data_IF_495402863939
#
_entry.id   IF_495402863939
#
_cell.length_a   1.000
_cell.length_b   1.000
_cell.length_c   1.000
_cell.angle_alpha   90.00
_cell.angle_beta   90.00
_cell.angle_gamma   90.00
#
_symmetry.space_group_name_H-M   'P 1'
#
loop_
_entity.id
_entity.type
_entity.pdbx_description
1 polymer ?
#
# COMPACT_ATOMS: atom_id res chain seq x y z
N UNK A 1 -4.03 -12.07 6.00
CA UNK A 1 -5.09 -13.24 4.76
C UNK A 1 -6.56 -12.37 4.61
N UNK A 2 -6.55 -12.37 3.42
CA UNK A 2 -7.68 -11.64 2.87
C UNK A 2 -8.94 -12.90 2.27
N UNK A 3 -7.73 -13.98 1.53
CA UNK A 3 -8.78 -14.94 1.63
C UNK A 3 -8.05 -16.29 2.49
N UNK A 4 -9.38 -17.56 2.62
CA UNK A 4 -9.29 -18.74 3.12
C UNK A 4 -10.02 -19.61 2.29
N UNK A 5 -9.70 -20.94 2.70
CA UNK A 5 -10.80 -21.98 1.62
C UNK A 5 -11.67 -22.27 2.55
N UNK A 6 -12.83 -22.36 1.65
CA UNK A 6 -14.38 -22.36 2.44
C UNK A 6 -14.11 -23.69 3.46
N UNK A 7 -13.45 -25.16 2.70
CA UNK A 7 -12.90 -26.43 2.98
C UNK A 7 -11.59 -26.91 2.44
N UNK A 8 -10.89 -28.02 3.08
CA UNK A 8 -9.54 -27.77 2.48
C UNK A 8 -9.41 -28.25 1.30
N UNK A 9 -10.12 -28.19 0.25
CA UNK A 9 -9.90 -28.58 -1.40
C UNK A 9 -11.23 -27.54 -2.20
N UNK A 10 -11.46 -26.83 -0.94
CA UNK A 10 -12.38 -25.64 -1.22
C UNK A 10 -12.29 -24.46 -2.34
N UNK A 11 -13.03 -23.71 -2.46
CA UNK A 11 -13.11 -22.22 -3.32
C UNK A 11 -12.83 -21.45 -2.05
N UNK A 12 -11.15 -20.71 -2.42
CA UNK A 12 -11.15 -19.11 -1.60
C UNK A 12 -12.23 -18.09 -1.55
N UNK A 13 -12.08 -18.13 -0.35
CA UNK A 13 -13.82 -16.88 0.45
C UNK A 13 -12.83 -15.65 0.73
N UNK A 14 -13.89 -14.87 0.67
CA UNK A 14 -13.42 -13.54 1.60
C UNK A 14 -14.75 -13.91 2.97
N UNK A 15 -13.39 -13.21 4.56
CA UNK A 15 -14.78 -13.24 5.66
C UNK A 15 -15.56 -12.86 5.73
N UNK A 16 -16.37 -13.24 6.43
CA UNK A 16 -18.08 -13.22 6.73
C UNK A 16 -18.26 -13.00 8.34
N UNK A 17 -19.00 -12.29 9.22
CA UNK A 17 -19.22 -12.29 10.86
C UNK A 17 -19.36 -13.67 10.81
N UNK A 18 -18.55 -14.29 12.05
CA UNK A 18 -18.92 -15.06 12.31
C UNK A 18 -18.32 -16.74 11.68
N UNK A 19 -18.15 -16.28 10.39
CA UNK A 19 -17.69 -17.57 9.52
C UNK A 19 -16.16 -18.30 9.89
N UNK A 20 -15.92 -19.42 9.88
CA UNK A 20 -14.51 -20.11 9.85
C UNK A 20 -14.51 -20.69 8.35
N UNK A 21 -12.68 -20.89 8.26
CA UNK A 21 -12.05 -21.35 7.17
C UNK A 21 -11.23 -22.21 7.10
N UNK A 22 -10.26 -22.53 6.58
CA UNK A 22 -8.97 -23.11 6.43
C UNK A 22 -7.91 -22.64 5.44
N UNK A 23 -6.77 -22.17 6.44
CA UNK A 23 -5.84 -21.35 5.96
C UNK A 23 -5.29 -22.21 4.27
N UNK A 24 -5.23 -21.79 3.52
CA UNK A 24 -4.71 -22.29 1.83
C UNK A 24 -3.65 -22.51 1.75
N UNK A 25 -2.37 -21.92 3.20
CA UNK A 25 -1.31 -22.37 2.71
C UNK A 25 -1.09 -23.60 3.78
N UNK A 26 -1.60 -23.82 4.51
CA UNK A 26 -1.08 -25.03 5.47
C UNK A 26 -2.60 -25.72 6.58
N UNK A 27 -3.72 -25.51 5.54
CA UNK A 27 -4.74 -26.15 6.40
C UNK A 27 -5.54 -26.51 7.59
N UNK A 28 -4.91 -25.38 8.39
CA UNK A 28 -5.71 -24.98 9.59
C UNK A 28 -6.74 -23.89 9.68
N UNK A 29 -7.52 -24.42 10.37
CA UNK A 29 -8.51 -23.47 10.86
C UNK A 29 -8.36 -22.60 11.16
N UNK A 30 -9.09 -21.25 9.92
CA UNK A 30 -9.31 -19.73 10.74
C UNK A 30 -10.68 -19.36 11.16
N UNK A 31 -10.55 -18.35 11.44
CA UNK A 31 -11.76 -17.59 11.82
C UNK A 31 -11.34 -16.07 11.26
N UNK A 32 -13.05 -15.51 11.04
CA UNK A 32 -13.43 -14.28 10.54
C UNK A 32 -12.81 -13.14 11.33
N UNK A 33 -12.37 -12.61 11.65
CA UNK A 33 -12.21 -11.25 12.13
C UNK A 33 -13.00 -9.89 11.50
N UNK A 34 -14.11 -9.76 11.60
CA UNK A 34 -14.67 -8.23 10.81
C UNK A 34 -14.86 -8.09 12.14
N UNK A 35 -14.84 -6.30 11.86
CA UNK A 35 -15.14 -5.04 12.56
C UNK A 35 -15.13 -3.84 11.98
N UNK A 36 -15.06 -2.90 12.62
CA UNK A 36 -15.09 -1.54 12.40
C UNK A 36 -13.57 -0.85 12.20
N UNK A 37 -12.11 -1.57 13.06
CA UNK A 37 -11.64 -0.62 13.49
C UNK A 37 -10.21 -1.30 12.29
N UNK A 38 -10.16 -2.53 12.17
CA UNK A 38 -9.22 -3.36 11.66
C UNK A 38 -9.96 -4.27 9.81
N UNK A 39 -8.97 -4.17 8.82
CA UNK A 39 -9.46 -4.74 7.59
C UNK A 39 -9.65 -6.06 7.94
N UNK A 40 -10.68 -6.31 7.42
CA UNK A 40 -11.54 -7.92 7.59
C UNK A 40 -10.40 -9.11 6.73
N UNK A 41 -10.31 -9.69 7.62
CA UNK A 41 -8.83 -10.92 7.48
C UNK A 41 -9.69 -12.09 7.94
N UNK A 42 -8.97 -13.16 7.63
CA UNK A 42 -8.60 -14.43 8.24
C UNK A 42 -7.92 -14.35 9.49
N UNK A 43 -7.90 -14.77 10.63
CA UNK A 43 -6.80 -15.19 11.09
C UNK A 43 -6.65 -16.80 12.14
N UNK A 44 -5.82 -17.35 12.44
CA UNK A 44 -6.02 -18.85 12.58
C UNK A 44 -6.59 -18.46 13.72
N UNK A 45 -6.84 -19.96 14.75
CA UNK A 45 -8.06 -20.39 15.68
C UNK A 45 -6.36 -20.16 17.04
N UNK A 46 -5.50 -21.11 16.73
CA UNK A 46 -5.20 -21.10 17.98
C UNK A 46 -3.63 -21.52 17.76
N UNK A 47 -3.10 -20.68 16.86
CA UNK A 47 -1.84 -19.79 16.35
C UNK A 47 -1.63 -18.60 16.15
N UNK A 48 0.00 -17.81 16.45
CA UNK A 48 0.34 -17.09 15.48
C UNK A 48 0.20 -17.69 13.53
N UNK A 49 0.39 -16.65 12.58
CA UNK A 49 0.02 -17.15 11.34
C UNK A 49 1.21 -18.16 10.91
N UNK A 50 1.08 -19.09 10.20
CA UNK A 50 1.78 -20.03 9.78
C UNK A 50 3.17 -19.84 8.77
N UNK A 51 2.73 -18.47 8.04
CA UNK A 51 3.77 -18.20 7.55
C UNK A 51 4.66 -17.21 8.03
N UNK A 52 5.95 -17.46 8.21
CA UNK A 52 6.86 -15.65 9.38
C UNK A 52 6.97 -14.43 8.95
N UNK A 53 6.87 -14.34 7.19
CA UNK A 53 6.58 -13.32 6.90
C UNK A 53 5.23 -12.47 6.48
N UNK A 54 3.95 -13.03 6.89
CA UNK A 54 3.08 -12.57 7.05
C UNK A 54 2.53 -11.36 8.32
N UNK A 55 2.82 -10.00 7.67
CA UNK A 55 1.97 -8.70 8.17
C UNK A 55 0.63 -8.77 8.25
N UNK A 56 0.05 -7.87 9.21
CA UNK A 56 -1.14 -7.42 9.13
C UNK A 56 -1.17 -6.71 8.31
N UNK A 57 -2.49 -7.18 7.53
CA UNK A 57 -3.35 -6.19 6.48
C UNK A 57 -4.07 -4.80 7.20
N UNK A 58 -3.08 -4.56 6.11
CA UNK A 58 -3.56 -2.59 6.49
C UNK A 58 -4.52 -2.25 5.29
N UNK A 59 -5.55 -0.81 5.35
CA UNK A 59 -5.96 -0.43 4.02
C UNK A 59 -5.35 -0.57 2.82
N UNK A 60 -4.11 -0.16 3.19
CA UNK A 60 -3.15 -0.11 1.68
C UNK A 60 -2.70 -0.97 0.83
N UNK A 61 -2.47 -2.54 2.19
CA UNK A 61 -2.45 -3.76 1.12
C UNK A 61 -3.84 -4.60 0.65
N UNK A 62 -4.93 -3.97 1.43
CA UNK A 62 -6.54 -4.41 0.69
C UNK A 62 -6.17 -3.63 -0.39
N UNK A 63 -6.10 -2.44 -0.26
CA UNK A 63 -6.95 -1.68 -1.85
C UNK A 63 -5.59 -1.79 -3.02
N UNK A 64 -4.51 -2.53 -2.75
CA UNK A 64 -3.53 -3.20 -4.03
C UNK A 64 -3.94 -4.49 -4.47
N UNK A 65 -4.37 -5.28 -3.30
CA UNK A 65 -4.76 -6.55 -3.53
C UNK A 65 -6.06 -6.51 -4.43
N UNK A 66 -6.69 -6.10 -3.97
CA UNK A 66 -8.45 -6.12 -4.78
C UNK A 66 -8.40 -5.69 -6.68
N UNK A 67 -6.94 -5.44 -6.47
CA UNK A 67 -6.63 -5.03 -8.20
C UNK A 67 -6.24 -5.82 -8.78
N UNK A 68 -6.09 -7.05 -7.76
CA UNK A 68 -5.44 -8.54 -8.79
C UNK A 68 -7.05 -9.75 -8.89
N UNK A 69 -6.85 -10.20 -9.82
CA UNK A 69 -7.50 -11.86 -9.71
C UNK A 69 -7.23 -12.27 -8.20
N UNK A 70 -8.87 -12.74 -8.11
CA UNK A 70 -9.10 -13.60 -6.43
C UNK A 70 -8.00 -14.85 -6.71
N UNK A 71 -7.30 -15.20 -7.48
CA UNK A 71 -6.46 -16.50 -8.21
C UNK A 71 -5.02 -15.94 -7.95
N UNK A 72 -5.10 -14.40 -7.98
CA UNK A 72 -3.29 -13.94 -8.08
C UNK A 72 -3.52 -13.34 -6.21
N UNK A 73 -3.79 -13.55 -5.80
CA UNK A 73 -4.21 -12.93 -4.13
C UNK A 73 -3.28 -13.63 -3.05
N UNK A 74 -2.49 -13.81 -2.60
CA UNK A 74 -1.95 -14.23 -1.25
C UNK A 74 -2.01 -16.26 -1.94
N UNK A 75 -1.32 -16.29 -2.65
CA UNK A 75 -0.68 -17.37 -3.46
C UNK A 75 0.38 -18.12 -2.16
N UNK A 76 0.39 -19.13 -1.97
CA UNK A 76 1.04 -19.93 -1.67
C UNK A 76 1.88 -20.86 -2.79
N UNK A 77 3.37 -20.02 -2.54
CA UNK A 77 4.54 -20.82 -3.57
C UNK A 77 5.49 -21.42 -2.50
N UNK A 78 5.22 -22.69 -3.37
CA UNK A 78 6.46 -24.02 -2.39
C UNK A 78 7.92 -24.24 -3.01
N UNK A 79 8.69 -24.17 -2.33
CA UNK A 79 9.57 -24.51 -2.90
C UNK A 79 10.45 -25.53 -2.11
N UNK A 80 11.74 -26.60 -2.54
CA UNK A 80 11.78 -27.96 -1.96
C UNK A 80 13.62 -26.85 -1.79
N UNK A 81 13.90 -27.32 -0.45
CA UNK A 81 14.67 -26.93 0.19
C UNK A 81 16.31 -28.09 0.29
N UNK A 82 16.71 -27.76 -0.94
CA UNK A 82 17.80 -28.91 -1.23
C UNK A 82 18.83 -28.61 0.28
N UNK A 83 19.60 -29.90 0.62
CA UNK A 83 19.34 -31.15 -0.28
C UNK A 83 18.56 -31.95 1.14
N UNK A 84 18.22 -31.44 2.01
CA UNK A 84 17.08 -31.73 3.09
C UNK A 84 15.73 -32.35 2.05
N UNK A 85 15.16 -32.43 1.31
CA UNK A 85 13.96 -32.55 -0.02
C UNK A 85 12.91 -31.57 1.61
N UNK A 86 13.33 -30.28 2.08
CA UNK A 86 11.95 -30.19 3.24
C UNK A 86 11.33 -29.06 2.33
N UNK A 87 9.67 -28.86 2.19
CA UNK A 87 9.09 -27.95 1.50
C UNK A 87 8.76 -26.63 2.45
N UNK A 88 9.52 -25.43 1.83
CA UNK A 88 9.22 -24.39 2.23
C UNK A 88 7.91 -23.62 1.74
N UNK A 89 7.29 -23.31 2.33
CA UNK A 89 6.24 -22.35 1.86
C UNK A 89 5.99 -20.61 2.32
N UNK A 90 5.76 -19.89 1.38
CA UNK A 90 5.70 -18.89 1.66
C UNK A 90 4.32 -17.87 0.54
N UNK A 91 3.54 -17.39 1.44
CA UNK A 91 2.25 -16.76 0.52
C UNK A 91 2.76 -15.47 -0.26
N UNK A 92 2.71 -15.35 -1.29
CA UNK A 92 2.87 -14.18 -2.02
C UNK A 92 1.72 -12.96 -2.17
N UNK A 93 1.69 -11.94 -1.43
CA UNK A 93 0.87 -11.11 -1.96
C UNK A 93 0.15 -10.76 -2.79
N UNK A 94 0.58 -10.83 -4.03
CA UNK A 94 0.09 -10.83 -5.45
C UNK A 94 0.96 -11.68 -6.28
N UNK A 95 0.48 -13.18 -6.68
CA UNK A 95 1.02 -13.70 -7.74
C UNK A 95 0.41 -13.92 -9.15
N UNK A 96 1.11 -12.95 -9.72
CA UNK A 96 0.10 -12.51 -11.38
C UNK A 96 0.65 -14.73 -12.15
N UNK A 97 -0.40 -14.31 -13.05
CA UNK A 97 -0.62 -15.52 -14.23
C UNK A 97 1.29 -15.97 -14.96
N UNK A 98 1.31 -14.28 -15.10
CA UNK A 98 2.95 -14.44 -15.39
C UNK A 98 3.93 -15.42 -14.91
N UNK A 99 3.66 -15.23 -13.46
CA UNK A 99 4.48 -15.44 -12.71
C UNK A 99 5.76 -14.31 -11.90
N UNK A 100 5.27 -13.19 -11.96
CA UNK A 100 5.24 -11.76 -11.36
C UNK A 100 4.92 -11.99 -9.81
N UNK A 101 5.77 -11.95 -9.02
CA UNK A 101 5.18 -11.98 -8.05
C UNK A 101 5.41 -10.13 -7.41
N UNK A 102 4.22 -9.52 -6.21
CA UNK A 102 4.09 -8.65 -6.56
C UNK A 102 4.43 -8.47 -4.50
N UNK A 103 5.27 -7.87 -4.06
CA UNK A 103 5.54 -8.19 -2.47
C UNK A 103 5.00 -6.57 -2.22
N UNK A 104 4.08 -6.72 -1.22
CA UNK A 104 3.65 -5.51 -0.40
C UNK A 104 4.34 -5.35 0.91
N UNK A 105 5.29 -4.47 0.85
CA UNK A 105 5.35 -3.89 1.95
C UNK A 105 5.09 -2.52 2.89
N UNK A 106 4.46 -2.60 3.70
CA UNK A 106 4.23 -1.22 4.78
C UNK A 106 4.71 -1.28 6.38
N UNK A 107 5.61 -2.30 6.69
CA UNK A 107 6.22 -2.77 8.01
C UNK A 107 7.71 -2.59 7.90
N UNK A 108 8.00 -2.65 8.57
CA UNK A 108 9.63 -2.56 9.03
C UNK A 108 9.98 -4.39 8.30
N UNK A 109 11.18 -4.50 7.64
CA UNK A 109 11.25 -5.63 7.25
C UNK A 109 13.27 -5.19 7.54
N UNK A 110 14.10 -6.78 7.73
CA UNK A 110 15.22 -6.76 8.04
C UNK A 110 15.97 -6.74 6.36
N UNK A 111 17.09 -6.54 6.44
CA UNK A 111 17.80 -6.48 4.86
C UNK A 111 17.97 -8.32 4.87
N UNK A 112 18.03 -9.27 5.73
CA UNK A 112 18.37 -10.99 5.55
C UNK A 112 16.58 -11.30 5.04
N UNK A 113 15.93 -10.51 5.61
CA UNK A 113 14.45 -11.13 5.18
C UNK A 113 13.96 -10.33 3.53
N UNK A 114 14.64 -9.27 2.95
CA UNK A 114 14.81 -8.51 1.52
C UNK A 114 15.65 -9.79 0.77
N UNK A 115 16.68 -10.25 1.65
CA UNK A 115 17.54 -10.69 0.53
C UNK A 115 17.15 -12.42 0.41
N UNK A 116 16.29 -13.46 1.30
CA UNK A 116 15.56 -14.21 1.20
C UNK A 116 14.44 -14.58 0.50
N UNK A 117 13.37 -13.41 0.57
CA UNK A 117 12.12 -13.17 -0.19
C UNK A 117 12.54 -12.77 -2.04
N UNK A 118 13.84 -12.10 -1.96
CA UNK A 118 13.88 -12.16 -3.63
C UNK A 118 14.94 -13.29 -4.07
N UNK A 119 15.42 -14.18 -3.21
CA UNK A 119 15.86 -15.32 -3.48
C UNK A 119 15.04 -16.39 -3.80
N UNK A 120 14.04 -16.65 -2.66
CA UNK A 120 12.90 -17.41 -2.79
C UNK A 120 12.01 -16.71 -3.80
N UNK A 121 11.08 -15.77 -4.39
CA UNK A 121 10.23 -15.76 -5.25
C UNK A 121 10.92 -15.21 -6.52
N UNK A 122 12.30 -14.80 -6.72
CA UNK A 122 12.69 -14.37 -8.01
C UNK A 122 12.48 -13.61 -8.63
N UNK A 123 11.44 -13.84 -9.40
CA UNK A 123 10.58 -12.97 -10.49
C UNK A 123 9.68 -12.30 -9.17
N UNK A 124 10.54 -11.33 -8.96
CA UNK A 124 9.42 -10.24 -8.06
C UNK A 124 9.91 -8.66 -8.37
N UNK A 125 8.53 -7.98 -7.75
CA UNK A 125 8.65 -6.50 -7.81
C UNK A 125 8.35 -6.27 -6.20
N UNK A 126 8.94 -5.06 -5.25
CA UNK A 126 8.43 -4.36 -4.41
C UNK A 126 7.94 -3.43 -4.37
N UNK A 127 6.46 -3.34 -3.64
CA UNK A 127 5.35 -1.99 -3.81
C UNK A 127 5.65 -1.43 -2.11
N UNK A 128 6.02 -0.57 -2.37
CA UNK A 128 6.49 0.18 -0.58
C UNK A 128 5.31 1.26 -0.32
N UNK A 129 4.69 0.87 0.50
CA UNK A 129 3.85 2.33 0.98
C UNK A 129 4.76 3.30 1.16
N UNK A 130 4.82 4.26 0.72
CA UNK A 130 5.15 6.01 0.72
C UNK A 130 5.17 6.64 1.84
N UNK A 131 3.66 5.98 2.43
CA UNK A 131 2.99 7.09 3.46
C UNK A 131 3.59 7.71 5.39
N UNK A 132 4.29 6.84 5.08
CA UNK A 132 4.89 6.45 6.11
C UNK A 132 6.06 7.42 6.29
N UNK A 133 6.99 7.66 5.56
CA UNK A 133 7.73 8.41 4.88
C UNK A 133 8.31 9.57 3.82
N UNK A 134 7.09 9.67 3.61
CA UNK A 134 7.06 11.06 2.69
C UNK A 134 7.21 11.74 2.98
N UNK A 135 7.09 12.92 3.46
CA UNK A 135 7.65 13.96 4.38
C UNK A 135 8.87 13.75 4.92
N UNK A 136 9.92 12.80 4.31
CA UNK A 136 11.22 12.42 4.19
C UNK A 136 11.72 12.24 3.22
N UNK A 137 10.71 12.12 2.11
CA UNK A 137 11.33 11.64 0.63
C UNK A 137 10.64 12.75 -0.30
N UNK A 138 12.03 13.38 -0.75
CA UNK A 138 11.86 14.56 -1.45
C UNK A 138 12.18 14.34 -3.03
N UNK A 139 11.05 14.52 -3.78
CA UNK A 139 11.65 14.52 -5.61
C UNK A 139 11.99 15.83 -5.99
N UNK A 140 13.25 15.76 -7.03
CA UNK A 140 13.77 16.92 -7.72
C UNK A 140 13.35 16.29 -8.95
N UNK A 141 12.38 16.90 -10.15
CA UNK A 141 12.19 16.69 -11.25
C UNK A 141 13.77 17.27 -12.18
N UNK A 142 13.24 16.00 -12.98
CA UNK A 142 15.23 16.58 -14.34
C UNK A 142 14.21 16.39 -15.52
N UNK A 143 14.65 16.06 -17.06
CA UNK A 143 14.14 16.55 -18.24
C UNK A 143 13.28 15.71 -18.17
N UNK A 144 13.59 14.15 -18.29
CA UNK A 144 13.17 13.01 -18.57
C UNK A 144 13.10 12.10 -16.65
N UNK A 145 13.59 12.16 -16.09
CA UNK A 145 13.37 11.27 -14.99
C UNK A 145 13.35 12.32 -13.74
N UNK A 146 13.55 11.62 -12.15
CA UNK A 146 13.47 12.75 -11.00
C UNK A 146 14.46 11.92 -9.94
N UNK A 147 15.43 12.98 -9.80
CA UNK A 147 16.18 12.24 -8.57
C UNK A 147 15.56 12.67 -7.29
N UNK A 148 16.09 11.84 -6.57
CA UNK A 148 15.42 12.23 -5.07
C UNK A 148 16.25 11.71 -3.77
N UNK A 149 16.21 12.28 -2.67
CA UNK A 149 16.41 12.18 -1.32
C UNK A 149 16.00 11.99 -0.52
N UNK A 150 16.47 10.95 0.48
CA UNK A 150 15.34 10.33 1.32
C UNK A 150 16.15 10.23 2.41
N UNK A 151 15.24 11.23 3.88
CA UNK A 151 16.18 11.48 4.85
C UNK A 151 15.45 10.37 6.23
N UNK A 152 16.71 9.89 6.33
CA UNK A 152 16.31 8.86 7.21
C UNK A 152 15.92 7.04 6.83
N UNK A 153 16.32 6.62 6.00
CA UNK A 153 15.46 6.05 4.99
C UNK A 153 15.94 4.64 5.44
N UNK A 154 15.29 3.51 5.70
CA UNK A 154 15.70 2.13 6.23
C UNK A 154 16.53 1.88 5.57
N UNK A 155 17.60 1.26 6.20
CA UNK A 155 18.80 0.91 5.60
C UNK A 155 18.50 -0.51 4.86
N UNK A 156 18.00 -1.15 5.69
CA UNK A 156 17.41 -2.05 5.15
C UNK A 156 17.01 -2.70 3.99
N UNK A 157 16.79 -2.15 3.45
CA UNK A 157 16.20 -1.48 1.46
C UNK A 157 17.66 -1.35 0.75
N UNK A 158 19.12 -1.36 1.51
CA UNK A 158 19.97 -1.03 0.47
C UNK A 158 20.28 -2.25 0.30
N UNK A 159 19.76 -3.42 0.62
CA UNK A 159 20.04 -5.09 0.22
C UNK A 159 18.88 -5.71 -0.65
N UNK A 160 18.06 -4.73 -0.81
CA UNK A 160 17.40 -5.18 -2.11
C UNK A 160 18.09 -4.99 -3.45
N UNK A 161 17.67 -6.11 -4.27
CA UNK A 161 18.58 -6.65 -5.59
C UNK A 161 16.98 -6.58 -7.05
N UNK A 162 15.80 -6.64 -5.99
CA UNK A 162 14.36 -6.27 -7.22
C UNK A 162 13.93 -5.10 -7.52
N UNK A 163 13.46 -5.01 -8.47
CA UNK A 163 13.14 -3.75 -8.78
C UNK A 163 11.63 -3.03 -7.62
N UNK A 164 11.86 -1.72 -6.89
CA UNK A 164 11.35 -0.94 -5.80
C UNK A 164 10.28 -0.15 -6.89
N UNK A 165 8.84 -0.46 -6.79
CA UNK A 165 8.12 0.95 -6.76
C UNK A 165 7.55 1.45 -5.39
N UNK A 166 7.50 2.83 -4.92
CA UNK A 166 7.05 3.51 -4.06
C UNK A 166 5.69 4.32 -4.49
N UNK A 167 5.07 3.56 -3.47
CA UNK A 167 3.67 4.45 -3.20
C UNK A 167 3.23 5.60 -2.61
N UNK A 168 3.29 6.82 -3.72
CA UNK A 168 3.33 8.07 -3.32
C UNK A 168 2.12 8.56 -3.36
N UNK A 169 1.06 8.12 -3.25
CA UNK A 169 -0.37 8.42 -3.07
C UNK A 169 -0.82 8.36 -4.74
N UNK A 170 -1.11 9.95 -4.93
CA UNK A 170 -1.39 10.23 -6.38
C UNK A 170 -0.43 10.01 -7.67
N UNK A 171 0.69 9.28 -7.17
CA UNK A 171 1.78 8.95 -8.02
C UNK A 171 2.65 7.12 -7.80
N UNK A 172 3.10 6.94 -8.56
CA UNK A 172 4.05 5.82 -8.31
C UNK A 172 5.03 6.33 -8.83
N UNK A 173 6.42 5.55 -7.68
CA UNK A 173 7.77 6.43 -8.00
C UNK A 173 8.60 4.83 -8.08
N UNK A 174 9.17 4.47 -9.54
CA UNK A 174 9.69 3.82 -9.74
C UNK A 174 10.95 3.84 -9.42
N UNK A 175 12.11 3.14 -9.00
CA UNK A 175 13.49 3.06 -8.61
C UNK A 175 14.21 2.78 -9.43
N UNK A 176 14.99 3.83 -10.04
CA UNK A 176 16.03 2.64 -10.93
C UNK A 176 17.39 2.86 -10.30
N UNK A 177 17.82 3.97 -9.60
CA UNK A 177 18.80 3.33 -8.62
C UNK A 177 19.19 4.13 -6.85
N UNK A 178 19.13 3.26 -6.31
CA UNK A 178 19.21 4.13 -4.98
C UNK A 178 20.37 3.51 -4.28
N UNK A 179 21.46 5.26 -4.12
CA UNK A 179 22.31 4.79 -3.55
C UNK A 179 22.34 5.15 -1.72
N UNK A 180 23.76 4.16 -1.56
CA UNK A 180 23.78 3.89 -0.18
C UNK A 180 24.26 4.80 0.47
N UNK A 181 24.98 5.91 -0.05
CA UNK A 181 25.91 6.85 0.51
C UNK A 181 25.47 8.21 1.04
N UNK A 182 25.75 8.86 1.99
CA UNK A 182 24.99 10.04 2.34
C UNK A 182 25.44 10.90 1.08
N UNK A 183 24.46 12.20 0.86
CA UNK A 183 22.89 11.99 1.73
C UNK A 183 21.83 10.91 0.38
N UNK A 184 21.83 9.78 1.67
CA UNK A 184 20.74 8.88 0.74
C UNK A 184 20.05 9.35 -0.35
N UNK A 185 19.65 8.64 -1.16
CA UNK A 185 18.71 9.16 -2.54
C UNK A 185 18.82 8.53 -3.68
N UNK A 186 19.12 9.07 -4.74
CA UNK A 186 18.73 7.96 -6.14
C UNK A 186 18.02 8.87 -7.05
N UNK A 187 17.89 7.73 -8.16
CA UNK A 187 16.90 8.30 -9.51
C UNK A 187 16.15 7.23 -10.21
N UNK A 188 14.64 7.88 -10.75
CA UNK A 188 14.06 6.95 -10.67
C UNK A 188 12.61 7.65 -12.05
N UNK A 189 11.89 6.90 -11.91
CA UNK A 189 10.70 7.37 -13.14
C UNK A 189 9.29 7.70 -12.15
N UNK A 190 8.84 9.19 -12.05
CA UNK A 190 7.57 9.04 -11.23
C UNK A 190 6.46 8.82 -12.88
N UNK A 191 5.76 7.77 -12.39
CA UNK A 191 4.28 7.57 -12.73
C UNK A 191 3.32 8.04 -12.05
N UNK A 192 2.36 8.56 -12.98
CA UNK A 192 1.08 9.09 -12.70
C UNK A 192 0.29 7.17 -11.57
N UNK A 193 -0.27 7.14 -10.78
CA UNK A 193 -0.84 5.97 -10.44
C UNK A 193 -1.07 5.28 -11.41
N UNK A 194 -2.05 5.41 -12.29
CA UNK A 194 -2.83 5.03 -13.17
C UNK A 194 -2.00 4.40 -14.11
N UNK A 195 -1.35 4.98 -14.38
CA UNK A 195 0.01 4.00 -15.20
C UNK A 195 1.08 3.20 -14.80
N UNK A 196 1.42 3.71 -13.29
CA UNK A 196 1.47 2.55 -12.63
C UNK A 196 1.16 0.88 -12.31
N UNK A 197 0.03 1.16 -12.10
CA UNK A 197 -1.25 -0.04 -12.16
C UNK A 197 -1.01 -0.49 -13.24
N UNK A 198 -0.80 -0.35 -14.40
CA UNK A 198 -1.18 -0.36 -15.90
C UNK A 198 -0.09 -1.22 -16.02
N UNK A 199 0.86 -0.90 -15.17
CA UNK A 199 2.53 -1.28 -15.60
C UNK A 199 2.63 -2.81 -14.78
N UNK A 200 2.12 -2.51 -13.95
CA UNK A 200 2.05 -4.12 -12.84
C UNK A 200 1.00 -4.55 -13.40
N UNK A 201 -0.06 -4.50 -14.50
CA UNK A 201 -0.71 -5.30 -14.98
C UNK A 201 -1.83 -5.70 -13.88
N UNK A 202 -2.22 -4.78 -13.05
CA UNK A 202 -3.29 -4.75 -12.47
C UNK A 202 -4.41 -4.25 -12.80
N UNK A 203 -5.79 -4.66 -12.62
CA UNK A 203 -6.92 -3.93 -13.28
C UNK A 203 -7.21 -2.26 -12.47
N UNK A 204 -7.78 -1.69 -12.88
CA UNK A 204 -8.35 -0.38 -12.41
C UNK A 204 -9.67 -0.76 -11.77
N UNK A 205 -9.92 0.19 -10.19
CA UNK A 205 -10.93 -0.32 -9.88
C UNK A 205 -12.00 0.80 -10.80
N UNK A 206 -13.25 0.77 -10.64
CA UNK A 206 -14.09 1.12 -10.60
C UNK A 206 -14.64 2.80 -9.86
N UNK A 207 -15.27 3.35 -10.18
CA UNK A 207 -15.53 4.56 -9.14
C UNK A 207 -16.16 4.19 -7.75
N UNK A 208 -16.81 2.80 -7.82
CA UNK A 208 -17.53 2.39 -6.71
C UNK A 208 -16.64 1.90 -5.55
N UNK A 209 -15.80 0.79 -6.54
CA UNK A 209 -14.75 0.09 -5.31
C UNK A 209 -13.31 1.49 -4.91
N UNK A 210 -13.49 2.52 -5.45
CA UNK A 210 -12.44 3.30 -5.38
C UNK A 210 -13.12 4.19 -4.17
N UNK A 211 -14.81 4.40 -4.30
CA UNK A 211 -15.39 4.88 -2.83
C UNK A 211 -14.90 4.71 -1.50
N UNK A 212 -14.74 3.01 -1.97
CA UNK A 212 -15.46 2.52 -0.52
C UNK A 212 -13.71 2.35 0.24
N UNK A 213 -12.82 2.59 -0.46
CA UNK A 213 -11.36 2.89 0.57
C UNK A 213 -11.03 4.31 0.69
N UNK A 214 -11.75 5.50 0.62
CA UNK A 214 -11.70 6.77 1.10
C UNK A 214 -11.10 7.75 0.03
N UNK A 215 -11.24 8.45 -0.19
CA UNK A 215 -10.06 9.21 -1.32
C UNK A 215 -8.72 9.83 -0.45
N UNK A 216 -8.02 9.33 -0.51
CA UNK A 216 -6.15 9.40 -0.54
C UNK A 216 -5.98 10.08 -1.11
N UNK A 217 -6.22 11.13 -1.38
CA UNK A 217 -6.15 12.26 -1.74
C UNK A 217 -4.73 12.80 -1.68
N UNK A 218 -3.39 12.87 -1.60
CA UNK A 218 -2.15 13.66 -1.22
C UNK A 218 -2.08 14.23 -3.14
N UNK A 219 -2.04 15.26 -2.48
CA UNK A 219 -2.28 16.11 -3.56
C UNK A 219 -0.04 16.38 -3.49
N UNK A 220 0.47 15.54 -4.40
CA UNK A 220 1.79 15.99 -4.65
C UNK A 220 2.31 16.99 -4.85
N UNK A 221 1.66 18.54 -4.92
CA UNK A 221 2.44 19.67 -5.52
C UNK A 221 3.78 19.68 -5.75
N UNK A 222 4.17 19.32 -6.64
CA UNK A 222 6.06 19.54 -7.28
C UNK A 222 5.84 21.19 -7.62
N UNK A 223 6.15 21.95 -6.44
CA UNK A 223 6.64 23.78 -6.63
C UNK A 223 7.59 23.20 -7.25
N UNK A 224 8.63 24.60 -7.98
CA UNK A 224 9.62 24.68 -8.96
C UNK A 224 11.08 24.76 -7.60
N UNK A 225 10.51 24.81 -6.76
CA UNK A 225 10.96 24.66 -5.17
C UNK A 225 11.32 23.82 -4.45
N UNK A 226 10.73 22.75 -4.81
CA UNK A 226 10.94 21.43 -4.04
C UNK A 226 10.31 20.85 -2.53
N UNK A 227 9.12 21.59 -2.25
CA UNK A 227 8.33 21.34 -1.29
C UNK A 227 7.23 20.73 -0.77
N UNK A 228 6.92 20.12 -0.23
CA UNK A 228 5.69 18.83 -0.41
C UNK A 228 4.66 19.60 0.33
N UNK A 229 3.60 19.52 0.08
CA UNK A 229 2.13 20.40 0.81
C UNK A 229 1.26 19.22 0.87
N UNK A 230 0.42 18.92 2.49
CA UNK A 230 0.54 18.00 2.85
C UNK A 230 -1.13 18.31 2.78
N UNK A 231 -2.25 17.92 2.05
CA UNK A 231 -3.52 18.19 1.95
C UNK A 231 -4.30 17.06 2.67
N UNK A 232 -4.56 17.30 4.00
CA UNK A 232 -5.60 16.19 4.18
C UNK A 232 -6.77 15.83 3.86
N UNK A 233 -7.55 15.08 3.58
CA UNK A 233 -8.81 14.76 3.20
C UNK A 233 -9.57 13.86 4.71
N UNK A 234 -9.73 14.33 5.52
CA UNK A 234 -9.76 13.65 6.76
C UNK A 234 -11.63 13.05 6.24
N UNK A 235 -12.01 11.72 5.81
CA UNK A 235 -13.23 11.42 5.75
C UNK A 235 -13.83 10.67 6.58
N UNK A 236 -13.08 10.74 7.73
CA UNK A 236 -13.62 10.16 9.29
C UNK A 236 -14.85 10.68 9.54
N UNK A 237 -14.68 11.61 9.54
CA UNK A 237 -15.95 12.91 9.61
C UNK A 237 -17.49 12.55 8.58
N UNK A 238 -17.24 11.30 7.56
CA UNK A 238 -18.54 11.08 6.40
C UNK A 238 -19.42 9.85 7.05
N UNK A 239 -19.21 9.86 7.99
CA UNK A 239 -19.52 8.66 8.51
C UNK A 239 -20.32 8.33 9.62
N UNK A 240 -20.52 9.42 10.36
CA UNK A 240 -21.11 10.21 11.86
C UNK A 240 -22.70 10.21 11.67
N UNK A 241 -23.61 10.87 10.51
CA UNK A 241 -24.80 11.07 10.34
C UNK A 241 -25.71 9.99 9.61
N UNK A 242 -25.52 8.89 9.08
CA UNK A 242 -25.50 8.25 7.76
C UNK A 242 -26.66 7.04 8.67
N UNK A 243 -27.40 6.97 9.64
CA UNK A 243 -27.78 6.13 10.16
C UNK A 243 -29.04 6.94 11.55
N UNK A 244 -29.58 7.38 10.89
CA UNK A 244 -30.78 8.37 11.57
C UNK A 244 -31.37 9.43 11.24
N UNK A 245 -31.86 9.42 9.92
CA UNK A 245 -32.71 10.62 9.29
C UNK A 245 -33.06 10.19 7.99
N UNK A 246 -34.15 9.86 8.13
CA UNK A 246 -35.25 10.20 6.86
C UNK A 246 -35.39 11.27 6.20
N UNK A 247 -35.08 12.31 5.25
CA UNK A 247 -35.07 13.44 4.98
C UNK A 247 -34.12 14.09 3.57
N UNK A 248 -34.50 14.57 2.70
CA UNK A 248 -33.78 15.16 1.71
C UNK A 248 -33.17 16.11 1.87
N UNK A 249 -31.76 16.52 2.21
CA UNK A 249 -31.13 17.23 2.21
C UNK A 249 -30.08 17.75 1.77
N UNK A 250 -30.03 18.74 0.80
CA UNK A 250 -28.89 18.80 0.22
C UNK A 250 -28.42 19.46 1.16
N UNK A 251 -26.74 18.57 1.56
CA UNK A 251 -25.63 19.57 2.27
C UNK A 251 -24.85 19.93 1.60
N UNK A 252 -24.83 21.39 1.59
CA UNK A 252 -23.07 22.12 1.33
C UNK A 252 -21.78 21.94 2.07
N UNK A 253 -20.82 20.76 2.13
CA UNK A 253 -20.02 20.97 3.46
C UNK A 253 -19.37 21.93 3.01
N UNK A 254 -18.86 23.10 3.89
CA UNK A 254 -17.80 23.76 4.03
C UNK A 254 -16.26 23.08 3.92
N UNK A 255 -15.54 23.03 3.42
CA UNK A 255 -14.10 22.48 2.92
C UNK A 255 -13.20 23.37 3.47
N UNK A 256 -12.57 23.06 5.14
CA UNK A 256 -11.59 23.81 5.60
C UNK A 256 -10.35 23.65 4.85
N UNK A 257 -9.47 24.07 4.23
CA UNK A 257 -8.33 24.35 3.94
C UNK A 257 -7.19 25.44 5.08
N UNK A 258 -6.50 24.41 5.70
CA UNK A 258 -5.49 25.05 6.29
C UNK A 258 -3.98 25.10 6.05
N UNK A 259 -3.81 26.55 5.65
CA UNK A 259 -2.11 26.78 4.77
C UNK A 259 -1.02 27.17 5.82
N UNK A 260 -0.13 27.05 5.82
CA UNK A 260 0.94 26.77 6.62
C UNK A 260 2.41 27.53 5.46
N UNK A 261 2.90 28.37 6.43
CA UNK A 261 3.46 29.12 5.87
C UNK A 261 5.30 27.97 5.35
N UNK A 262 6.13 28.77 4.87
CA UNK A 262 7.78 28.02 5.06
C UNK A 262 8.52 27.65 6.43
N UNK A 263 8.06 28.61 7.38
CA UNK A 263 8.21 28.36 8.48
C UNK A 263 7.68 27.76 9.61
N UNK A 264 6.35 27.04 8.88
CA UNK A 264 6.00 25.99 9.80
C UNK A 264 4.87 26.86 10.95
N UNK A 265 4.42 28.27 10.79
CA UNK A 265 3.26 29.15 10.98
C UNK A 265 1.76 29.28 10.07
N UNK A 266 0.83 28.56 10.68
CA UNK A 266 -0.43 28.33 10.69
C UNK A 266 -0.80 30.05 9.80
N UNK A 267 -1.09 30.07 8.55
CA UNK A 267 -1.74 31.35 8.08
C UNK A 267 -3.20 31.69 8.12
N UNK A 268 -3.52 32.71 8.73
CA UNK A 268 -4.87 33.38 9.33
C UNK A 268 -5.56 33.34 8.53
N UNK A 269 -6.66 32.52 9.08
CA UNK A 269 -8.19 32.23 7.45
C UNK A 269 -8.11 33.88 6.77
N UNK A 270 -8.01 34.94 7.20
CA UNK A 270 -8.40 36.02 6.61
C UNK A 270 -7.13 36.11 5.29
N UNK A 271 -6.02 36.00 5.67
CA UNK A 271 -5.58 35.86 5.11
C UNK A 271 -5.36 34.67 3.39
N UNK A 272 -6.00 33.69 4.04
CA UNK A 272 -6.23 32.58 2.91
C UNK A 272 -7.07 32.88 1.59
N UNK A 273 -8.09 33.89 2.30
CA UNK A 273 -9.37 33.73 1.38
C UNK A 273 -8.65 35.12 0.27
N UNK A 274 -7.84 35.47 0.32
CA UNK A 274 -7.46 36.82 -0.59
C UNK A 274 -6.42 35.96 -1.63
N UNK A 275 -5.88 34.96 -1.37
CA UNK A 275 -5.60 34.13 -2.03
C UNK A 275 -5.80 33.44 -3.32
N UNK A 276 -6.97 33.63 -3.26
CA UNK A 276 -8.47 32.38 -4.07
C UNK A 276 -8.67 33.17 -4.59
N UNK A 277 -8.40 34.60 -4.91
CA UNK A 277 -9.83 35.48 -5.68
C UNK A 277 -8.73 36.58 -6.61
N UNK A 278 -7.97 35.80 -7.03
CA UNK A 278 -6.81 36.61 -8.02
C UNK A 278 -6.84 36.05 -8.99
N UNK A 279 -7.12 35.89 -10.87
CA UNK A 279 -6.96 34.69 -11.61
C UNK A 279 -6.11 34.38 -12.28
#
# INVERSE_FOLDING_TARGET
MLLARSHKAGPRIYPSPGASAFCSTCGAACVAKCGTVNAWHWAHKKRADCDPWSEGETPWHVWWKTRADENEIEVTVEQSAEPLGLVVRHRADIKRADGLVIELQHSNISATEIEEREQFYGNMVWLLDGQPFLDRFQLRAKDSYHTFRWYSPRRSWFAARRPILIDLGAHLFEVKKLHTETPCGGWGFLHPKKEGIRRLRLRALSSIEASEFGSINVEVVTDVTGVFRRTFLDLKAARRWATGAGGDARVRGEVRIDMFRADGSKVPHQEAADLWTKP
#
